data_IF_186707784908
#
_entry.id   IF_186707784908
#
_cell.length_a   1.000
_cell.length_b   1.000
_cell.length_c   1.000
_cell.angle_alpha   90.00
_cell.angle_beta   90.00
_cell.angle_gamma   90.00
#
_symmetry.space_group_name_H-M   'P 1'
#
loop_
_entity.id
_entity.type
_entity.pdbx_description
1 polymer ?
#
# COMPACT_ATOMS: atom_id res chain seq x y z
N UNK A 1 5.18 14.86 31.87
CA UNK A 1 5.23 15.09 30.86
C UNK A 1 7.01 15.27 30.27
N UNK A 2 8.02 16.13 30.93
CA UNK A 2 9.31 15.95 30.56
C UNK A 2 9.97 15.19 30.57
N UNK A 3 9.85 14.12 31.98
CA UNK A 3 10.17 13.27 31.93
C UNK A 3 10.23 11.96 31.19
N UNK A 4 8.81 11.81 30.64
CA UNK A 4 8.70 10.54 29.86
C UNK A 4 9.18 10.66 28.05
N UNK A 5 9.31 12.36 28.05
CA UNK A 5 9.50 12.45 26.49
C UNK A 5 10.93 12.20 26.23
N UNK A 6 11.96 12.28 27.50
CA UNK A 6 13.40 12.61 27.68
C UNK A 6 13.45 10.88 27.63
N UNK A 7 12.88 9.61 28.65
CA UNK A 7 12.90 8.21 28.37
C UNK A 7 12.66 7.95 26.61
N UNK A 8 11.24 8.44 25.84
CA UNK A 8 11.03 7.77 25.15
C UNK A 8 12.22 8.23 23.71
N UNK A 9 12.68 9.55 24.03
CA UNK A 9 13.97 9.74 23.18
C UNK A 9 15.21 8.53 23.16
N UNK A 10 15.61 8.74 24.45
CA UNK A 10 16.66 7.89 24.58
C UNK A 10 16.37 6.40 24.62
N UNK A 11 15.43 5.61 24.21
CA UNK A 11 14.45 5.01 23.56
C UNK A 11 15.00 4.44 22.46
N UNK A 12 14.49 5.65 21.69
CA UNK A 12 14.64 5.62 20.20
C UNK A 12 16.29 5.75 19.81
N UNK A 13 16.93 6.57 20.52
CA UNK A 13 18.20 6.76 20.04
C UNK A 13 19.08 5.50 20.42
N UNK A 14 18.89 4.72 21.31
CA UNK A 14 19.81 3.39 21.90
C UNK A 14 19.20 2.45 20.62
N UNK A 15 18.18 2.20 20.42
CA UNK A 15 17.81 1.94 19.09
C UNK A 15 18.53 2.10 17.85
N UNK A 16 18.21 3.38 17.21
CA UNK A 16 18.91 4.00 16.37
C UNK A 16 20.58 3.69 16.33
N UNK A 17 21.26 3.48 17.52
CA UNK A 17 22.85 3.06 17.51
C UNK A 17 23.10 1.72 17.53
N UNK A 18 21.92 0.82 17.76
CA UNK A 18 22.05 -0.42 17.87
C UNK A 18 21.97 -0.34 16.25
N UNK A 19 21.20 0.15 15.33
CA UNK A 19 21.39 -0.68 13.99
C UNK A 19 22.52 0.81 13.34
N UNK A 20 23.36 1.42 13.50
CA UNK A 20 24.26 2.22 13.12
C UNK A 20 23.03 3.66 12.46
N UNK A 21 22.36 3.74 12.71
CA UNK A 21 21.82 4.93 12.48
C UNK A 21 21.65 6.26 12.62
N UNK A 22 21.77 7.39 12.24
CA UNK A 22 22.20 8.37 12.24
C UNK A 22 20.06 9.30 13.06
N UNK A 23 20.25 9.44 14.30
CA UNK A 23 18.77 10.88 14.76
C UNK A 23 19.21 12.07 15.33
N UNK A 24 18.74 12.98 14.58
CA UNK A 24 18.70 14.06 14.81
C UNK A 24 17.07 14.23 15.40
N UNK A 25 17.23 15.20 16.25
CA UNK A 25 15.98 15.79 17.09
C UNK A 25 15.51 16.96 16.69
N UNK A 26 14.23 16.91 16.08
CA UNK A 26 13.93 19.43 16.17
C UNK A 26 13.17 19.27 17.07
N UNK A 27 13.12 20.20 18.18
CA UNK A 27 12.19 19.76 19.32
C UNK A 27 11.74 19.20 19.85
N UNK A 28 10.26 19.38 20.61
CA UNK A 28 10.45 18.43 21.67
C UNK A 28 9.62 16.75 21.08
N UNK A 29 9.08 16.61 20.15
CA UNK A 29 8.39 15.18 19.39
C UNK A 29 8.50 14.96 17.71
N UNK A 30 9.50 15.89 17.18
CA UNK A 30 9.84 15.35 16.48
C UNK A 30 11.07 15.11 15.64
N UNK A 31 11.50 13.77 15.31
CA UNK A 31 12.53 12.77 15.06
C UNK A 31 12.91 12.52 13.22
N UNK A 32 14.01 12.69 12.98
CA UNK A 32 14.50 12.63 12.01
C UNK A 32 15.84 11.13 11.86
N UNK A 33 15.59 9.95 11.26
CA UNK A 33 16.59 9.24 11.27
C UNK A 33 16.68 9.20 9.85
N UNK A 34 18.09 9.10 9.84
CA UNK A 34 19.24 8.63 8.48
C UNK A 34 19.44 7.37 9.04
N UNK A 35 18.80 6.54 7.41
CA UNK A 35 19.97 5.09 7.93
C UNK A 35 20.71 4.98 7.39
N UNK A 36 21.41 5.78 6.20
CA UNK A 36 22.83 5.78 5.98
C UNK A 36 22.69 6.33 4.27
N UNK A 37 23.86 6.45 3.51
CA UNK A 37 24.10 7.17 2.55
C UNK A 37 23.68 6.49 0.98
N UNK A 38 23.72 5.03 1.30
CA UNK A 38 23.56 4.01 -0.02
C UNK A 38 22.26 4.27 -0.44
N UNK A 39 20.85 4.36 0.80
CA UNK A 39 19.71 3.82 0.27
C UNK A 39 18.83 5.36 0.51
N UNK A 40 19.84 6.49 1.23
CA UNK A 40 19.46 7.82 0.78
C UNK A 40 18.27 8.05 1.98
N UNK A 41 17.95 7.18 2.42
CA UNK A 41 16.29 6.74 3.52
C UNK A 41 16.61 7.64 4.46
N UNK A 42 15.60 8.80 4.94
CA UNK A 42 15.38 9.84 5.81
C UNK A 42 14.24 9.39 6.58
N UNK A 43 13.98 8.50 7.41
CA UNK A 43 12.32 8.65 8.00
C UNK A 43 12.20 9.54 9.32
N UNK A 44 11.39 10.63 8.98
CA UNK A 44 10.80 11.56 9.70
C UNK A 44 9.72 10.99 10.84
N UNK A 45 9.53 10.96 11.68
CA UNK A 45 8.63 10.68 12.78
C UNK A 45 8.06 12.20 13.84
N UNK A 46 6.68 12.42 13.62
CA UNK A 46 6.25 13.42 14.51
C UNK A 46 5.55 12.44 15.59
N UNK A 47 5.41 12.87 17.26
CA UNK A 47 4.86 11.99 17.96
C UNK A 47 3.84 13.29 18.87
N UNK A 48 2.81 13.09 18.50
CA UNK A 48 1.76 13.81 18.83
C UNK A 48 0.96 13.23 20.16
N UNK A 49 0.52 13.32 21.04
CA UNK A 49 0.13 12.85 22.29
C UNK A 49 -0.09 11.27 22.31
N UNK A 50 -0.89 11.31 21.25
CA UNK A 50 -1.92 9.95 21.08
C UNK A 50 -1.54 9.68 19.88
N UNK A 51 -1.01 10.19 18.94
CA UNK A 51 -0.72 10.12 17.69
C UNK A 51 0.78 10.00 17.13
N UNK A 52 0.84 8.79 16.21
CA UNK A 52 2.29 9.09 15.57
C UNK A 52 2.01 8.92 14.02
N UNK A 53 2.56 10.62 13.41
CA UNK A 53 2.84 10.70 12.03
C UNK A 53 3.99 10.43 11.39
N UNK A 54 4.39 9.89 10.44
CA UNK A 54 5.58 9.72 10.26
C UNK A 54 5.75 9.22 8.72
N UNK A 55 6.94 9.63 8.12
CA UNK A 55 6.92 9.24 6.48
C UNK A 55 8.05 9.29 5.95
N UNK A 56 8.75 8.56 4.65
CA UNK A 56 9.98 8.56 4.45
C UNK A 56 10.26 9.81 3.12
N UNK A 57 11.20 10.22 3.24
CA UNK A 57 12.13 10.47 1.95
C UNK A 57 13.19 9.46 1.85
N UNK A 58 13.02 9.46 0.19
CA UNK A 58 14.25 8.66 -0.25
C UNK A 58 14.91 9.82 -1.36
N UNK A 59 16.53 9.82 -0.84
CA UNK A 59 17.45 11.44 -1.71
C UNK A 59 19.14 10.57 -0.90
N UNK A 60 19.25 9.98 -2.51
CA UNK A 60 20.95 9.05 -2.53
C UNK A 60 21.56 10.54 -2.84
N UNK A 61 22.83 10.30 -2.36
CA UNK A 61 24.27 11.27 -2.40
C UNK A 61 25.38 10.59 -3.69
N UNK A 62 25.59 12.03 -4.38
CA UNK A 62 26.86 11.75 -5.26
C UNK A 62 28.05 11.04 -5.09
N UNK A 63 28.15 10.64 -3.88
CA UNK A 63 29.31 10.24 -3.31
C UNK A 63 29.17 8.78 -3.52
N UNK A 64 27.53 8.19 -3.26
CA UNK A 64 27.55 6.67 -3.63
C UNK A 64 27.29 6.74 -5.30
N UNK A 65 25.73 7.45 -5.69
CA UNK A 65 25.45 7.35 -6.74
C UNK A 65 25.88 8.80 -8.10
N UNK A 66 26.95 8.56 -9.01
CA UNK A 66 26.87 9.14 -9.97
C UNK A 66 25.98 9.58 -11.08
N UNK A 67 25.44 10.56 -11.63
CA UNK A 67 24.48 11.38 -12.58
C UNK A 67 22.87 11.37 -11.99
N UNK A 68 22.92 11.58 -12.66
CA UNK A 68 20.69 11.64 -12.28
C UNK A 68 20.45 10.36 -11.78
N UNK A 69 20.06 10.57 -10.51
CA UNK A 69 19.62 9.70 -9.73
C UNK A 69 18.37 9.45 -8.89
N UNK A 70 17.36 9.99 -9.99
CA UNK A 70 16.06 10.03 -10.23
C UNK A 70 15.69 8.09 -10.36
N UNK A 71 16.39 7.87 -11.07
CA UNK A 71 16.24 6.47 -11.45
C UNK A 71 16.19 5.30 -10.33
N UNK A 72 17.51 5.66 -9.59
CA UNK A 72 17.31 5.12 -8.03
C UNK A 72 16.44 5.10 -6.96
N UNK A 73 16.29 6.12 -6.90
CA UNK A 73 15.12 6.78 -5.81
C UNK A 73 13.91 6.28 -6.28
N UNK A 74 13.34 5.70 -7.65
CA UNK A 74 12.23 5.09 -8.12
C UNK A 74 12.33 3.16 -7.62
N UNK A 75 13.62 3.29 -7.57
CA UNK A 75 13.88 1.82 -7.50
C UNK A 75 14.07 1.45 -6.01
N UNK A 76 14.42 2.40 -4.99
CA UNK A 76 14.61 2.11 -3.58
C UNK A 76 13.12 2.38 -3.14
N UNK A 77 12.71 3.50 -3.37
CA UNK A 77 11.12 3.21 -2.70
C UNK A 77 10.40 2.63 -3.33
N UNK A 78 10.05 1.42 -4.42
CA UNK A 78 9.38 0.79 -5.18
C UNK A 78 9.11 -0.43 -4.00
N UNK A 79 10.64 -0.80 -3.91
CA UNK A 79 11.32 -2.19 -3.00
C UNK A 79 10.69 -1.81 -1.59
N UNK A 80 11.13 -0.45 -1.05
CA UNK A 80 10.86 -0.26 0.64
C UNK A 80 9.36 -0.24 1.11
N UNK A 81 8.30 0.46 -0.38
CA UNK A 81 7.40 0.41 -0.31
C UNK A 81 6.65 -1.16 -0.01
N UNK A 82 6.96 -1.93 -1.15
CA UNK A 82 6.27 -3.13 -1.34
C UNK A 82 6.93 -4.12 -0.11
N UNK A 83 8.41 -3.89 0.44
CA UNK A 83 8.86 -4.33 1.96
C UNK A 83 7.54 -3.65 2.94
N UNK A 84 7.37 -2.75 3.36
CA UNK A 84 6.48 -1.93 4.09
C UNK A 84 5.03 -3.24 3.98
N UNK A 85 4.39 -3.00 2.84
CA UNK A 85 3.20 -3.44 2.06
C UNK A 85 3.50 -4.65 3.16
N UNK A 86 4.24 -5.91 2.59
CA UNK A 86 4.31 -7.52 2.87
C UNK A 86 4.58 -7.65 3.71
N UNK A 87 5.50 -7.12 4.76
CA UNK A 87 6.42 -7.69 5.78
C UNK A 87 5.52 -6.47 7.41
N UNK A 88 5.69 -5.07 7.11
CA UNK A 88 4.58 -4.11 8.01
C UNK A 88 3.39 -4.19 8.39
N UNK A 89 2.94 -4.79 7.37
CA UNK A 89 1.24 -4.28 7.01
C UNK A 89 1.05 -3.04 6.61
N UNK A 90 2.06 -2.59 6.19
CA UNK A 90 1.84 -0.62 6.05
C UNK A 90 1.71 -0.26 4.38
N UNK A 91 0.65 -0.10 4.01
CA UNK A 91 0.35 0.75 2.76
C UNK A 91 0.77 2.39 2.75
N UNK A 92 1.32 2.11 1.90
CA UNK A 92 1.91 3.68 1.37
C UNK A 92 1.77 4.37 0.16
N UNK A 93 1.50 5.55 -0.14
CA UNK A 93 1.59 6.40 -1.26
C UNK A 93 2.90 7.10 -1.61
N UNK A 94 3.62 7.07 -2.87
CA UNK A 94 4.49 7.44 -3.34
C UNK A 94 4.54 8.22 -4.17
N UNK A 95 5.31 9.87 -4.03
CA UNK A 95 5.11 11.11 -4.14
C UNK A 95 6.28 11.47 -4.80
N UNK A 96 6.90 12.03 -5.69
CA UNK A 96 8.02 12.84 -6.55
C UNK A 96 8.22 14.16 -5.88
N UNK A 97 9.03 14.30 -5.55
CA UNK A 97 9.52 16.13 -5.17
C UNK A 97 9.87 16.60 -6.74
N UNK A 98 9.92 17.77 -6.89
CA UNK A 98 10.84 18.65 -8.08
C UNK A 98 12.04 19.04 -7.13
N UNK A 99 12.97 19.11 -7.40
CA UNK A 99 14.57 19.72 -7.21
C UNK A 99 14.54 20.82 -7.31
N UNK A 100 14.69 22.08 -5.81
CA UNK A 100 15.06 23.10 -6.12
C UNK A 100 16.72 23.43 -6.53
N UNK A 101 17.00 23.00 -7.89
CA UNK A 101 18.35 23.40 -8.03
C UNK A 101 19.79 22.70 -8.08
N UNK A 102 20.05 21.67 -8.16
CA UNK A 102 21.07 20.54 -8.77
C UNK A 102 20.95 20.47 -9.89
N UNK A 103 22.34 20.26 -10.61
CA UNK A 103 21.96 20.33 -12.19
C UNK A 103 21.83 18.81 -12.27
N UNK A 104 22.38 17.56 -11.70
CA UNK A 104 22.22 16.63 -12.31
C UNK A 104 20.55 15.79 -11.40
N UNK A 105 20.30 16.12 -10.92
CA UNK A 105 18.83 15.57 -9.84
C UNK A 105 17.72 16.32 -10.45
N UNK A 106 16.85 15.27 -10.69
CA UNK A 106 15.00 15.44 -11.41
C UNK A 106 14.19 15.49 -10.42
N UNK A 107 14.43 14.64 -9.04
CA UNK A 107 13.38 15.11 -7.90
C UNK A 107 13.73 13.83 -7.22
N UNK A 108 13.41 14.00 -5.43
CA UNK A 108 13.42 12.88 -4.73
C UNK A 108 12.41 12.75 -4.48
N UNK A 109 11.91 11.22 -3.52
CA UNK A 109 10.60 10.96 -3.70
C UNK A 109 10.51 10.85 -1.92
N UNK A 110 9.25 10.90 -1.75
CA UNK A 110 8.74 10.46 -0.16
C UNK A 110 7.62 9.56 -0.61
N UNK A 111 7.91 8.97 0.38
CA UNK A 111 7.28 7.28 0.99
C UNK A 111 6.05 7.84 2.08
N UNK A 112 4.93 7.83 1.70
CA UNK A 112 3.89 8.54 3.00
C UNK A 112 2.62 7.08 3.23
N UNK A 113 3.01 6.62 4.52
CA UNK A 113 2.08 5.23 5.44
C UNK A 113 0.65 6.26 5.16
N UNK A 114 -0.09 5.58 4.52
CA UNK A 114 -1.88 6.01 4.83
C UNK A 114 -2.55 5.09 5.58
N UNK A 115 -2.42 3.59 4.94
CA UNK A 115 -2.45 2.40 6.26
C UNK A 115 -1.80 1.56 6.85
N UNK A 116 -1.86 2.04 8.02
CA UNK A 116 -1.26 1.03 9.18
C UNK A 116 -1.38 1.05 10.55
N UNK A 117 -1.56 -0.08 11.53
CA UNK A 117 -1.50 -0.17 12.49
C UNK A 117 -1.38 0.11 13.67
N UNK A 118 -1.70 1.23 14.37
CA UNK A 118 -1.23 1.46 15.16
C UNK A 118 -1.27 0.57 16.68
N UNK A 119 -0.19 0.38 17.49
CA UNK A 119 0.01 -0.90 18.42
C UNK A 119 -0.89 -0.31 19.20
N UNK A 120 -1.32 -1.10 20.00
CA UNK A 120 -2.31 -1.49 20.94
C UNK A 120 -1.30 -1.32 22.23
N UNK A 121 0.02 -1.12 22.11
CA UNK A 121 0.66 -1.45 23.49
C UNK A 121 1.66 -0.26 23.28
N UNK A 122 1.10 0.79 22.81
CA UNK A 122 1.95 2.55 22.48
C UNK A 122 2.58 2.63 21.66
N UNK A 123 3.05 3.91 21.43
CA UNK A 123 3.85 4.60 20.44
C UNK A 123 5.24 4.16 20.20
N UNK A 124 5.70 3.82 21.62
CA UNK A 124 7.08 3.45 21.47
C UNK A 124 7.43 2.03 20.72
N UNK A 125 6.61 1.09 21.09
CA UNK A 125 7.15 -0.39 21.02
C UNK A 125 6.79 -0.35 19.43
N UNK A 126 5.71 0.18 18.78
CA UNK A 126 5.77 0.63 17.33
C UNK A 126 6.33 1.49 16.19
N UNK A 127 7.60 2.42 17.31
CA UNK A 127 8.52 3.37 16.62
C UNK A 127 9.78 2.40 16.28
N UNK A 128 10.27 1.59 17.35
CA UNK A 128 10.95 0.84 17.56
C UNK A 128 11.13 -0.43 16.92
N UNK A 129 9.78 -1.05 16.72
CA UNK A 129 9.40 -1.95 15.56
C UNK A 129 9.60 -1.33 14.40
N UNK A 130 9.23 -0.42 13.93
CA UNK A 130 9.48 0.48 12.64
C UNK A 130 11.02 0.33 12.20
N UNK A 131 12.00 1.13 13.23
CA UNK A 131 12.77 1.45 12.93
C UNK A 131 13.94 -0.23 13.14
N UNK A 132 13.45 -1.15 13.39
CA UNK A 132 13.73 -2.53 13.50
C UNK A 132 13.49 -3.28 11.74
N UNK A 133 12.08 -2.73 11.51
CA UNK A 133 11.75 -3.14 9.57
C UNK A 133 12.22 -2.40 9.01
N UNK A 134 13.35 -1.19 9.15
CA UNK A 134 14.48 -0.13 8.39
C UNK A 134 15.57 -1.38 8.01
N UNK A 135 15.80 -1.86 9.26
CA UNK A 135 17.34 -2.17 9.56
C UNK A 135 16.88 -3.64 8.99
N UNK A 136 16.09 -4.43 8.87
CA UNK A 136 15.58 -5.61 8.20
C UNK A 136 16.11 -5.44 6.76
N UNK A 137 14.93 -4.61 6.34
CA UNK A 137 14.68 -4.01 4.92
C UNK A 137 16.28 -3.84 4.46
N UNK A 138 17.00 -3.33 4.97
CA UNK A 138 18.36 -2.75 4.27
C UNK A 138 19.29 -3.95 4.28
N UNK A 139 19.19 -4.57 5.46
CA UNK A 139 20.13 -6.18 5.21
C UNK A 139 19.74 -6.78 4.23
N UNK A 140 18.65 -7.18 4.24
CA UNK A 140 18.01 -8.29 3.03
C UNK A 140 18.00 -7.90 1.51
N UNK A 141 17.53 -6.25 1.71
CA UNK A 141 17.45 -5.90 0.10
C UNK A 141 18.90 -5.75 -0.12
N UNK A 142 19.74 -4.90 0.90
CA UNK A 142 21.69 -5.08 0.30
C UNK A 142 22.65 -6.31 0.07
N UNK A 143 21.81 -7.36 1.26
CA UNK A 143 22.51 -7.61 1.34
C UNK A 143 22.63 -9.54 -0.41
N UNK A 144 21.16 -9.13 -0.96
CA UNK A 144 20.38 -9.66 -1.78
C UNK A 144 21.36 -9.13 -3.21
N UNK A 145 20.96 -7.81 -3.14
CA UNK A 145 21.41 -6.89 -4.62
C UNK A 145 22.59 -6.79 -4.45
N UNK A 146 23.20 -6.33 -3.27
CA UNK A 146 24.77 -6.15 -3.70
C UNK A 146 25.04 -4.72 -3.26
N UNK A 147 25.99 -4.47 -2.20
CA UNK A 147 26.40 -2.79 -1.78
C UNK A 147 26.91 -2.31 -2.64
N UNK A 148 26.18 -0.96 -3.23
CA UNK A 148 27.09 -0.21 -4.08
C UNK A 148 27.81 1.05 -3.03
N UNK A 149 28.36 0.59 -1.94
CA UNK A 149 29.48 1.47 -0.87
C UNK A 149 30.68 1.15 -2.00
N UNK A 150 31.25 2.57 -1.92
CA UNK A 150 32.77 3.03 -3.05
C UNK A 150 33.97 1.51 -2.20
N UNK A 151 33.98 1.10 -1.03
CA UNK A 151 34.77 -0.11 -1.15
C UNK A 151 34.37 -1.29 -1.82
N UNK A 152 33.28 -1.60 -1.54
CA UNK A 152 32.57 -2.57 -2.55
C UNK A 152 32.99 -2.74 -3.74
N UNK A 153 32.70 -1.53 -4.11
CA UNK A 153 32.37 -1.12 -6.04
C UNK A 153 34.23 -1.02 -6.74
N UNK A 154 35.10 -0.24 -5.36
CA UNK A 154 36.46 -0.62 -5.95
C UNK A 154 36.73 -2.22 -5.28
N UNK A 155 36.54 -3.29 -4.34
CA UNK A 155 36.58 -4.51 -4.53
C UNK A 155 36.73 -4.99 -5.79
N UNK A 156 35.67 -4.88 -6.58
CA UNK A 156 34.62 -5.47 -7.23
C UNK A 156 35.04 -4.81 -8.79
N UNK A 157 36.25 -4.02 -8.87
CA UNK A 157 36.21 -3.33 -10.06
C UNK A 157 35.33 -2.55 -10.58
N UNK A 158 34.26 -2.24 -10.07
CA UNK A 158 33.04 -1.52 -10.70
C UNK A 158 33.40 -0.19 -10.75
N UNK A 159 32.63 0.63 -11.79
CA UNK A 159 32.03 1.89 -11.82
C UNK A 159 30.54 1.99 -11.61
N UNK A 160 29.75 2.52 -10.98
CA UNK A 160 28.05 2.75 -10.55
C UNK A 160 27.57 3.58 -11.50
N UNK A 161 28.22 4.36 -12.73
CA UNK A 161 27.41 5.19 -13.33
C UNK A 161 26.04 4.86 -13.87
N UNK A 162 25.55 5.97 -14.08
CA UNK A 162 24.44 5.70 -14.90
C UNK A 162 24.29 5.52 -16.50
N UNK A 163 23.86 4.90 -16.36
CA UNK A 163 23.70 4.32 -18.19
C UNK A 163 22.32 5.32 -18.84
N UNK A 164 22.62 5.66 -19.93
CA UNK A 164 21.68 6.45 -20.57
C UNK A 164 21.08 5.37 -22.18
N UNK A 165 21.38 4.82 -22.31
CA UNK A 165 21.29 3.66 -23.16
C UNK A 165 19.99 3.39 -23.09
N UNK A 166 19.29 2.93 -23.99
CA UNK A 166 18.00 1.82 -24.04
C UNK A 166 18.42 0.56 -24.23
N UNK A 167 18.00 -0.17 -23.00
CA UNK A 167 18.10 -1.78 -23.16
C UNK A 167 17.24 -2.68 -24.35
N UNK A 168 17.97 -2.99 -24.63
CA UNK A 168 17.17 -3.52 -26.48
C UNK A 168 16.07 -4.32 -26.07
N UNK A 169 15.47 -4.84 -24.99
CA UNK A 169 14.08 -5.52 -25.04
C UNK A 169 12.99 -4.45 -24.71
N UNK A 170 13.50 -2.98 -24.50
CA UNK A 170 12.60 -1.99 -24.46
C UNK A 170 12.54 -1.39 -25.03
N UNK A 171 13.70 -1.63 -26.27
CA UNK A 171 13.34 -0.56 -27.86
C UNK A 171 12.36 -0.62 -28.34
N UNK A 172 11.13 -1.94 -27.69
CA UNK A 172 9.64 -1.58 -28.78
C UNK A 172 9.10 -1.15 -28.12
N UNK A 173 8.83 -0.83 -26.92
CA UNK A 173 8.25 -0.46 -26.18
C UNK A 173 8.28 1.57 -25.86
N UNK A 174 9.44 1.67 -25.67
CA UNK A 174 10.18 3.17 -25.93
C UNK A 174 9.54 3.76 -27.46
N UNK A 175 9.52 3.07 -28.47
CA UNK A 175 8.90 4.06 -29.63
C UNK A 175 8.03 3.91 -30.11
N UNK A 176 7.19 3.58 -28.80
CA UNK A 176 5.78 3.83 -28.51
C UNK A 176 5.32 4.69 -28.07
N UNK A 177 6.07 5.44 -27.53
CA UNK A 177 5.70 6.23 -25.96
C UNK A 177 6.32 7.61 -26.04
N UNK A 178 6.14 9.05 -25.88
CA UNK A 178 6.58 10.13 -26.29
C UNK A 178 7.97 10.78 -25.36
N UNK A 179 7.26 11.02 -23.98
CA UNK A 179 7.86 11.15 -23.12
C UNK A 179 8.85 10.49 -21.93
N UNK A 180 9.54 9.93 -21.84
CA UNK A 180 10.20 8.58 -21.01
C UNK A 180 11.13 9.22 -20.95
N UNK A 181 11.51 8.66 -19.22
CA UNK A 181 13.24 8.87 -18.63
C UNK A 181 13.05 7.18 -18.57
N UNK A 182 14.30 7.21 -18.53
CA UNK A 182 15.58 5.79 -18.80
C UNK A 182 17.01 6.01 -18.12
N UNK A 183 17.26 5.21 -17.17
CA UNK A 183 18.28 4.59 -16.24
C UNK A 183 18.64 3.14 -16.60
N UNK A 184 20.26 2.79 -16.46
CA UNK A 184 20.51 1.88 -15.96
C UNK A 184 21.44 1.64 -14.96
N UNK A 185 21.70 0.48 -13.79
CA UNK A 185 22.90 0.80 -13.16
C UNK A 185 23.47 -1.00 -13.05
N UNK A 186 25.09 -0.74 -12.19
CA UNK A 186 25.35 -1.58 -12.00
C UNK A 186 25.29 -2.59 -10.65
N UNK A 187 24.90 -1.50 -9.57
CA UNK A 187 24.33 -2.19 -8.70
C UNK A 187 23.86 -0.99 -7.91
N UNK A 188 21.96 -1.20 -7.63
CA UNK A 188 21.23 -2.32 -7.57
C UNK A 188 21.77 -2.77 -9.72
N UNK A 189 21.76 -3.85 -10.12
CA UNK A 189 21.73 -3.94 -11.65
C UNK A 189 20.03 -4.31 -11.85
N UNK A 190 20.05 -2.75 -12.68
CA UNK A 190 18.71 -2.96 -13.54
C UNK A 190 18.63 -1.84 -14.54
N UNK A 191 17.78 -2.30 -15.78
CA UNK A 191 17.70 -1.17 -16.31
C UNK A 191 16.04 -0.86 -16.58
N UNK A 192 15.58 0.70 -16.40
CA UNK A 192 14.58 1.03 -15.95
C UNK A 192 14.20 2.39 -17.39
N UNK A 193 12.92 2.25 -17.52
CA UNK A 193 12.09 2.93 -18.91
C UNK A 193 10.91 3.56 -17.28
N UNK A 194 10.90 4.91 -17.43
CA UNK A 194 9.92 5.71 -17.11
C UNK A 194 8.75 6.00 -17.83
N UNK A 195 7.82 5.94 -18.33
CA UNK A 195 6.98 6.49 -19.39
C UNK A 195 5.97 7.53 -18.52
N UNK A 196 6.29 8.47 -18.90
CA UNK A 196 5.94 9.63 -18.15
C UNK A 196 4.45 10.27 -18.46
N UNK A 197 4.16 9.88 -19.41
CA UNK A 197 2.66 9.90 -20.56
C UNK A 197 1.60 9.35 -19.98
N UNK A 198 2.31 7.92 -19.44
CA UNK A 198 0.89 6.60 -18.78
C UNK A 198 1.34 6.53 -17.62
N UNK A 199 2.21 7.69 -16.40
CA UNK A 199 2.66 6.63 -15.21
C UNK A 199 3.39 5.59 -15.19
N UNK A 200 3.47 4.99 -15.93
CA UNK A 200 3.99 3.25 -15.57
C UNK A 200 6.01 3.37 -15.95
N UNK A 201 6.17 2.56 -14.72
CA UNK A 201 7.32 1.80 -14.55
C UNK A 201 7.76 0.97 -15.11
N UNK A 202 9.00 0.47 -16.20
CA UNK A 202 9.37 -0.64 -16.63
C UNK A 202 11.00 -0.85 -15.75
N UNK A 203 10.93 -1.67 -15.07
CA UNK A 203 12.41 -2.23 -14.70
C UNK A 203 12.44 -3.52 -15.30
N UNK A 204 13.86 -4.00 -15.70
CA UNK A 204 14.44 -5.28 -15.69
C UNK A 204 15.37 -5.32 -14.92
N UNK A 205 15.39 -6.13 -14.39
CA UNK A 205 16.42 -6.58 -13.48
C UNK A 205 15.86 -8.11 -12.68
N UNK A 206 17.19 -9.49 -12.69
CA UNK A 206 16.50 -10.55 -12.22
C UNK A 206 16.39 -9.99 -10.21
N UNK A 207 17.75 -9.45 -10.22
CA UNK A 207 18.24 -9.41 -8.70
C UNK A 207 16.80 -8.50 -7.57
N UNK A 208 16.04 -7.71 -8.40
CA UNK A 208 14.93 -6.79 -7.83
C UNK A 208 13.82 -7.73 -7.88
N UNK A 209 14.05 -8.92 -9.19
CA UNK A 209 12.42 -9.89 -9.04
C UNK A 209 12.52 -11.09 -8.12
N UNK A 210 14.14 -11.35 -7.92
CA UNK A 210 13.91 -12.28 -6.95
C UNK A 210 14.15 -11.87 -5.51
N UNK A 211 14.11 -10.67 -5.03
CA UNK A 211 14.03 -9.94 -4.54
C UNK A 211 12.40 -10.12 -3.58
N UNK A 212 11.87 -9.14 -4.71
CA UNK A 212 10.40 -8.98 -4.65
C UNK A 212 10.04 -10.65 -3.80
N UNK A 213 10.16 -11.19 -4.99
CA UNK A 213 9.58 -12.73 -5.51
C UNK A 213 9.90 -13.37 -3.76
N UNK A 214 10.96 -13.35 -3.36
CA UNK A 214 11.53 -13.70 -2.24
C UNK A 214 10.75 -13.46 -0.69
N UNK A 215 10.88 -11.68 -0.46
CA UNK A 215 9.58 -11.54 0.50
C UNK A 215 8.33 -12.19 0.13
N UNK A 216 8.12 -11.85 -0.82
CA UNK A 216 6.41 -12.52 -0.85
C UNK A 216 6.17 -14.21 -0.36
N UNK A 217 7.23 -14.77 -0.95
CA UNK A 217 7.41 -16.22 -0.40
C UNK A 217 7.28 -16.85 1.17
N UNK A 218 8.61 -15.61 1.76
CA UNK A 218 9.14 -15.91 3.14
C UNK A 218 8.07 -15.69 3.87
N UNK A 219 7.38 -13.82 3.67
CA UNK A 219 6.16 -13.51 4.42
C UNK A 219 5.08 -14.53 4.07
N UNK A 220 5.00 -15.30 3.20
CA UNK A 220 3.37 -15.98 2.60
C UNK A 220 2.53 -14.57 2.02
N UNK A 221 2.85 -14.32 2.01
CA UNK A 221 1.97 -12.54 1.33
C UNK A 221 1.09 -13.27 0.00
N UNK A 222 -0.25 -13.14 0.56
CA UNK A 222 -1.37 -13.74 -0.34
C UNK A 222 -2.34 -13.01 0.11
N UNK A 223 -3.03 -11.91 -0.35
CA UNK A 223 -4.59 -10.67 -0.06
C UNK A 223 -5.28 -11.53 -0.03
N UNK A 224 -6.15 -11.63 0.45
CA UNK A 224 -7.76 -11.85 0.16
C UNK A 224 -8.12 -11.19 -0.80
N UNK A 225 -8.46 -11.86 -2.23
CA UNK A 225 -9.10 -11.12 -3.14
C UNK A 225 -10.91 -11.48 -3.85
N UNK A 226 -11.76 -9.86 -3.66
CA UNK A 226 -12.71 -10.36 -3.86
C UNK A 226 -12.80 -9.55 -5.23
N UNK A 227 -13.38 -10.28 -6.02
CA UNK A 227 -13.87 -9.65 -7.51
C UNK A 227 -15.37 -8.26 -6.90
N UNK A 228 -15.01 -7.29 -7.50
CA UNK A 228 -15.64 -6.50 -7.54
C UNK A 228 -16.51 -6.18 -8.81
N UNK A 229 -16.64 -5.15 -9.15
CA UNK A 229 -17.64 -4.50 -10.81
C UNK A 229 -16.25 -3.90 -11.16
N UNK A 230 -15.55 -3.09 -11.07
CA UNK A 230 -14.55 -2.39 -12.01
C UNK A 230 -12.91 -2.75 -11.74
N UNK A 231 -12.66 -3.98 -10.97
CA UNK A 231 -11.29 -4.50 -10.41
C UNK A 231 -11.67 -5.27 -9.27
N UNK A 232 -10.50 -5.59 -8.30
CA UNK A 232 -10.53 -6.98 -7.19
C UNK A 232 -10.07 -5.66 -6.38
N UNK A 233 -11.25 -6.35 -5.23
CA UNK A 233 -10.58 -5.66 -3.71
C UNK A 233 -9.61 -6.67 -2.90
N UNK A 234 -8.45 -6.09 -2.94
CA UNK A 234 -7.40 -6.75 -2.04
C UNK A 234 -7.29 -6.55 -0.93
N UNK A 235 -7.02 -7.48 0.28
CA UNK A 235 -7.68 -7.40 2.04
C UNK A 235 -6.22 -7.78 2.36
N UNK A 236 -5.34 -7.40 2.67
CA UNK A 236 -3.85 -7.67 4.01
C UNK A 236 -3.57 -7.39 4.93
N UNK A 237 -4.45 -7.82 6.01
CA UNK A 237 -4.47 -7.79 7.50
C UNK A 237 -5.09 -6.55 7.91
N UNK A 238 -4.59 -5.37 8.15
CA UNK A 238 -5.59 -3.79 8.05
C UNK A 238 -5.23 -2.90 6.85
N UNK A 239 -4.67 -3.42 6.14
CA UNK A 239 -4.56 -3.03 4.69
C UNK A 239 -5.42 -3.45 3.45
N UNK A 240 -6.37 -2.38 3.06
CA UNK A 240 -7.57 -2.03 1.68
C UNK A 240 -7.25 -1.53 0.66
N UNK A 241 -6.59 -2.18 -0.30
CA UNK A 241 -6.15 -1.72 -1.48
C UNK A 241 -7.40 -2.04 -2.77
N UNK A 242 -7.31 -1.57 -4.06
CA UNK A 242 -8.10 -2.01 -4.83
C UNK A 242 -7.61 -1.95 -6.36
N UNK A 243 -7.53 -2.69 -7.01
CA UNK A 243 -6.66 -3.46 -8.38
C UNK A 243 -7.63 -3.13 -9.67
N UNK A 244 -7.72 -2.21 -9.91
CA UNK A 244 -8.57 -1.66 -11.25
C UNK A 244 -8.16 -2.54 -12.40
N UNK A 245 -8.77 -2.69 -13.03
CA UNK A 245 -9.01 -3.77 -14.44
C UNK A 245 -8.29 -3.29 -15.39
N UNK A 246 -8.79 -1.79 -15.45
CA UNK A 246 -7.80 -1.48 -16.88
C UNK A 246 -6.48 -1.04 -16.47
N UNK A 247 -6.14 -0.66 -15.29
CA UNK A 247 -4.68 -0.60 -14.99
C UNK A 247 -3.90 -2.45 -15.09
N UNK A 248 -4.54 -3.02 -14.39
CA UNK A 248 -4.50 -4.98 -14.76
C UNK A 248 -4.53 -4.90 -16.40
N UNK A 249 -5.30 -4.53 -17.45
CA UNK A 249 -5.38 -4.44 -18.13
C UNK A 249 -3.81 -4.08 -18.96
N UNK A 250 -3.98 -2.94 -18.97
CA UNK A 250 -2.41 -1.86 -19.34
C UNK A 250 -1.06 -2.63 -19.14
N UNK A 251 -0.92 -3.05 -17.62
CA UNK A 251 0.37 -3.46 -17.16
C UNK A 251 0.40 -5.20 -18.60
N UNK A 252 -0.69 -5.88 -18.58
CA UNK A 252 -0.73 -6.59 -19.08
C UNK A 252 -0.47 -6.91 -21.02
N UNK A 253 -1.15 -5.53 -21.34
CA UNK A 253 -0.46 -5.31 -22.42
C UNK A 253 0.81 -4.88 -22.89
N UNK A 254 1.80 -4.06 -22.07
CA UNK A 254 3.11 -3.81 -21.91
C UNK A 254 3.74 -4.87 -21.60
N UNK A 255 3.52 -6.18 -20.82
CA UNK A 255 3.77 -7.66 -20.70
C UNK A 255 4.27 -8.54 -22.25
N UNK A 256 2.84 -7.92 -22.68
CA UNK A 256 3.02 -8.67 -23.83
C UNK A 256 3.76 -8.56 -25.00
N UNK A 257 3.91 -6.86 -25.21
CA UNK A 257 4.64 -6.05 -26.09
C UNK A 257 6.17 -6.66 -25.93
N UNK A 258 6.31 -6.79 -24.61
CA UNK A 258 8.29 -7.42 -23.85
C UNK A 258 8.62 -8.51 -24.12
N UNK A 259 7.51 -9.19 -23.74
CA UNK A 259 7.84 -10.74 -24.14
C UNK A 259 6.69 -11.49 -24.91
N UNK A 260 7.29 -11.95 -25.95
CA UNK A 260 6.12 -12.20 -26.98
C UNK A 260 5.93 -13.67 -27.29
N UNK A 261 7.21 -14.08 -26.48
CA UNK A 261 7.72 -15.75 -26.79
C UNK A 261 8.02 -16.59 -25.17
N UNK A 262 7.54 -15.54 -24.03
CA UNK A 262 7.46 -17.11 -22.58
C UNK A 262 6.30 -16.75 -22.18
N UNK A 263 6.31 -18.08 -21.82
CA UNK A 263 4.93 -18.67 -20.44
C UNK A 263 5.38 -18.15 -19.33
N UNK A 264 5.23 -16.77 -18.69
CA UNK A 264 5.17 -16.23 -17.83
C UNK A 264 4.73 -17.07 -16.62
N UNK A 265 5.43 -17.77 -16.00
CA UNK A 265 5.54 -18.83 -14.85
C UNK A 265 4.96 -17.87 -13.14
N UNK A 266 5.87 -16.79 -13.57
CA UNK A 266 5.51 -15.61 -12.49
C UNK A 266 4.78 -14.87 -13.19
N UNK A 267 3.72 -14.41 -12.25
CA UNK A 267 2.95 -13.02 -12.52
C UNK A 267 2.17 -13.00 -10.99
N UNK A 268 2.53 -11.94 -10.10
CA UNK A 268 2.00 -11.50 -9.11
C UNK A 268 2.09 -10.21 -8.86
N UNK A 269 1.05 -9.70 -7.91
CA UNK A 269 0.60 -8.49 -7.61
C UNK A 269 1.01 -7.83 -6.43
N UNK A 270 1.66 -6.68 -6.61
CA UNK A 270 1.56 -6.35 -5.10
C UNK A 270 1.18 -4.61 -5.31
N UNK A 271 0.06 -4.39 -4.63
CA UNK A 271 -0.92 -3.36 -4.53
C UNK A 271 -0.55 -2.12 -3.89
N UNK A 272 -0.22 -0.91 -3.52
CA UNK A 272 -0.02 -0.13 -2.04
C UNK A 272 -1.03 1.41 -2.71
N UNK A 273 -1.02 2.19 -1.90
CA UNK A 273 -2.07 3.02 -1.79
C UNK A 273 -2.49 3.71 -3.58
N UNK A 274 -0.70 3.96 -4.34
CA UNK A 274 -1.12 4.97 -5.39
C UNK A 274 -0.83 3.95 -6.74
N UNK A 275 -0.23 2.98 -6.43
CA UNK A 275 0.95 1.80 -7.40
C UNK A 275 -0.13 0.18 -7.47
N UNK A 276 0.01 -0.24 -8.49
CA UNK A 276 0.04 -1.49 -9.08
C UNK A 276 1.09 -1.86 -8.96
N UNK A 277 1.70 -2.70 -8.26
CA UNK A 277 3.29 -2.94 -9.31
C UNK A 277 3.28 -4.42 -9.33
N UNK A 278 3.40 -5.04 -10.79
CA UNK A 278 3.32 -6.20 -11.13
C UNK A 278 4.80 -7.06 -11.09
N UNK A 279 5.03 -7.83 -11.30
CA UNK A 279 6.37 -8.59 -10.50
C UNK A 279 6.24 -9.99 -11.99
N UNK A 280 7.02 -10.34 -13.04
CA UNK A 280 6.73 -10.88 -14.03
C UNK A 280 8.57 -11.31 -14.09
N UNK A 281 9.10 -12.81 -14.86
CA UNK A 281 9.93 -13.42 -14.43
C UNK A 281 11.17 -12.33 -14.82
N UNK A 282 10.97 -11.48 -16.04
CA UNK A 282 11.88 -10.80 -16.14
C UNK A 282 12.20 -8.81 -16.13
N UNK A 283 10.74 -8.99 -15.83
CA UNK A 283 10.38 -7.36 -15.61
C UNK A 283 9.57 -7.19 -14.16
N UNK A 284 10.12 -5.81 -13.72
CA UNK A 284 8.84 -5.13 -12.69
C UNK A 284 7.81 -4.46 -13.72
N UNK A 285 6.67 -4.15 -13.25
CA UNK A 285 6.12 -3.03 -14.06
C UNK A 285 4.75 -2.40 -13.35
N UNK A 286 5.07 -0.97 -12.63
CA UNK A 286 4.61 -0.41 -11.84
C UNK A 286 4.13 0.91 -12.09
N UNK A 287 2.23 0.54 -12.12
CA UNK A 287 1.52 1.94 -12.84
C UNK A 287 1.00 2.31 -11.59
N UNK A 288 1.13 3.84 -12.05
CA UNK A 288 0.90 4.78 -11.02
C UNK A 288 -0.50 5.24 -11.24
N UNK A 289 -1.35 4.75 -10.09
CA UNK A 289 -3.09 4.74 -10.45
C UNK A 289 -3.86 5.01 -9.00
N UNK A 290 -4.55 5.72 -7.86
CA UNK A 290 -5.28 5.31 -7.23
C UNK A 290 -5.69 4.02 -6.59
N UNK A 291 -4.97 3.32 -5.98
CA UNK A 291 -5.42 1.61 -5.27
C UNK A 291 -5.48 1.42 -4.09
N UNK A 292 -5.59 2.70 -2.97
CA UNK A 292 -5.78 3.26 -2.06
C UNK A 292 -6.81 2.67 -1.24
N UNK A 293 -7.10 2.98 -0.23
CA UNK A 293 -8.56 2.72 0.97
C UNK A 293 -9.52 3.78 -0.07
N UNK A 294 -9.45 5.01 -0.84
CA UNK A 294 -10.46 5.47 -1.46
C UNK A 294 -10.76 4.69 -2.31
N UNK A 295 -9.70 4.42 -3.25
CA UNK A 295 -10.40 3.41 -4.39
C UNK A 295 -11.28 1.99 -4.17
N UNK A 296 -10.60 1.74 -2.65
CA UNK A 296 -11.58 0.41 -2.11
C UNK A 296 -12.59 0.85 -1.61
N UNK A 297 -13.27 1.95 -0.75
CA UNK A 297 -14.06 2.55 -0.27
C UNK A 297 -15.47 2.74 -1.63
N UNK A 298 -15.23 3.69 -2.55
CA UNK A 298 -15.81 3.73 -3.70
C UNK A 298 -16.76 2.05 -3.98
N UNK A 299 -15.21 1.17 -4.43
CA UNK A 299 -15.82 -0.10 -5.21
C UNK A 299 -16.57 -0.77 -4.25
N UNK A 300 -16.04 -0.64 -2.77
CA UNK A 300 -17.49 -1.45 -2.18
C UNK A 300 -18.80 -1.08 -1.79
N UNK A 301 -18.92 0.42 -2.12
CA UNK A 301 -20.00 1.10 -2.18
C UNK A 301 -20.82 0.63 -3.26
N UNK A 302 -20.43 0.30 -3.97
CA UNK A 302 -20.86 -0.04 -5.80
C UNK A 302 -21.02 -1.66 -5.84
N UNK A 303 -20.36 -2.26 -5.44
CA UNK A 303 -20.70 -3.83 -4.73
C UNK A 303 -21.69 -3.88 -4.15
N UNK A 304 -22.48 -3.21 -2.73
CA UNK A 304 -23.12 -3.12 -2.09
C UNK A 304 -24.20 -2.08 -2.44
N UNK A 305 -24.20 -1.73 -3.81
CA UNK A 305 -25.59 -1.62 -4.47
C UNK A 305 -26.01 -2.53 -5.29
N UNK A 306 -25.37 -3.27 -6.17
CA UNK A 306 -25.44 -4.52 -6.88
C UNK A 306 -25.83 -5.62 -5.77
N UNK A 307 -25.15 -5.89 -4.81
CA UNK A 307 -25.93 -7.00 -3.79
C UNK A 307 -27.47 -6.26 -3.15
N UNK A 308 -27.80 -5.16 -2.91
CA UNK A 308 -29.41 -4.53 -2.86
C UNK A 308 -29.71 -4.95 -4.32
N UNK A 309 -29.90 -4.45 -5.00
CA UNK A 309 -30.51 -4.49 -6.12
C UNK A 309 -30.50 -5.83 -6.51
N UNK A 310 -29.78 -7.09 -6.22
CA UNK A 310 -30.10 -8.45 -6.75
C UNK A 310 -30.54 -9.13 -5.52
N UNK A 311 -30.69 -8.38 -4.11
CA UNK A 311 -31.72 -8.81 -3.24
C UNK A 311 -32.59 -8.86 -3.47
N UNK A 312 -33.00 -7.36 -3.98
CA UNK A 312 -34.79 -7.02 -4.74
C UNK A 312 -35.12 -7.89 -5.36
N UNK A 313 -34.49 -8.11 -6.54
CA UNK A 313 -34.97 -8.97 -7.70
C UNK A 313 -35.03 -10.64 -7.41
N UNK A 314 -33.79 -10.58 -6.44
CA UNK A 314 -34.23 -12.59 -6.17
C UNK A 314 -34.99 -12.96 -5.26
N UNK A 315 -35.43 -11.92 -4.37
CA UNK A 315 -35.86 -11.67 -3.06
C UNK A 315 -37.06 -10.82 -2.89
N UNK A 316 -37.61 -10.47 -3.92
CA UNK A 316 -38.66 -9.20 -3.63
C UNK A 316 -39.62 -9.56 -2.41
N UNK A 317 -39.71 -7.75 -1.62
CA UNK A 317 -40.16 -7.77 -0.94
C UNK A 317 -41.23 -7.67 -1.06
N UNK A 318 -42.70 -8.90 -0.65
CA UNK A 318 -44.11 -8.33 -1.35
C UNK A 318 -44.28 -7.13 -0.49
N UNK A 319 -44.26 -6.20 -1.08
CA UNK A 319 -44.94 -4.90 -0.82
C UNK A 319 -46.42 -5.04 -0.23
N UNK A 320 -46.41 -5.35 0.92
CA UNK A 320 -47.61 -5.22 1.53
C UNK A 320 -48.26 -4.16 1.71
N UNK A 321 -49.22 -3.95 0.63
CA UNK A 321 -49.99 -2.41 0.31
C UNK A 321 -51.44 -2.89 1.77
N UNK A 322 -51.15 -2.04 2.99
CA UNK A 322 -52.66 -2.23 3.61
C UNK A 322 -53.45 -1.53 2.91
N UNK A 323 -54.80 -2.23 3.72
CA UNK A 323 -56.12 -1.46 2.72
C UNK A 323 -56.04 -0.83 4.28
N UNK A 324 -56.80 0.64 3.54
CA UNK A 324 -56.94 1.58 4.03
C UNK A 324 -57.76 1.41 5.74
N UNK A 325 -57.05 1.44 6.79
CA UNK A 325 -57.86 1.09 8.17
C UNK A 325 -57.83 -0.56 8.09
N UNK A 326 -56.51 -1.07 8.70
CA UNK A 326 -56.19 -2.82 8.87
C UNK A 326 -57.37 -2.63 10.36
N UNK A 327 -58.20 -3.63 10.91
CA UNK A 327 -58.70 -3.51 11.95
C UNK A 327 -57.22 -4.20 12.79
N UNK A 328 -57.25 -2.87 13.98
CA UNK A 328 -56.03 -3.13 14.57
C UNK A 328 -56.45 -4.64 15.86
N UNK A 329 -57.34 -5.11 15.79
CA UNK A 329 -57.62 -6.09 16.50
C UNK A 329 -57.28 -7.72 15.92
N UNK A 330 -57.42 -7.63 14.09
CA UNK A 330 -57.18 -8.78 13.23
C UNK A 330 -55.19 -8.47 13.22
N UNK A 331 -54.81 -7.32 12.98
CA UNK A 331 -53.34 -7.30 13.26
C UNK A 331 -52.64 -8.01 14.42
N UNK A 332 -52.98 -7.54 15.66
CA UNK A 332 -52.78 -8.11 16.96
C UNK A 332 -52.81 -9.47 16.84
N UNK A 333 -54.08 -10.05 16.41
CA UNK A 333 -53.98 -11.63 16.33
C UNK A 333 -53.01 -12.36 15.93
N UNK A 334 -52.86 -11.51 14.40
CA UNK A 334 -52.00 -12.01 13.61
C UNK A 334 -50.18 -11.93 13.91
N UNK A 335 -50.61 -11.18 14.33
CA UNK A 335 -48.94 -10.67 15.47
C UNK A 335 -48.46 -11.82 16.26
N UNK A 336 -49.78 -12.53 17.10
CA UNK A 336 -49.57 -13.23 17.98
C UNK A 336 -49.73 -14.60 17.24
N UNK A 337 -50.32 -14.67 16.76
CA UNK A 337 -50.03 -16.08 15.96
C UNK A 337 -48.96 -16.15 15.13
N UNK A 338 -48.24 -15.06 14.81
CA UNK A 338 -47.41 -15.79 14.19
C UNK A 338 -45.67 -15.53 15.09
N UNK A 339 -45.78 -15.29 16.69
CA UNK A 339 -44.95 -15.39 17.23
C UNK A 339 -45.29 -16.85 17.78
N UNK A 340 -46.81 -16.99 18.15
CA UNK A 340 -46.61 -18.38 19.11
C UNK A 340 -46.18 -19.35 17.83
N UNK A 341 -45.95 -19.43 16.57
CA UNK A 341 -45.23 -20.60 15.88
C UNK A 341 -43.94 -20.53 15.44
N UNK A 342 -43.06 -19.62 16.18
CA UNK A 342 -41.96 -19.44 16.30
C UNK A 342 -41.18 -20.49 17.84
N UNK A 343 -40.55 -21.66 17.17
CA UNK A 343 -39.96 -23.20 18.12
C UNK A 343 -39.15 -22.01 19.39
N UNK A 344 -38.81 -20.78 19.45
CA UNK A 344 -37.85 -20.39 20.67
C UNK A 344 -38.88 -19.33 21.25
N UNK A 345 -40.18 -18.89 20.89
CA UNK A 345 -41.03 -18.26 22.37
C UNK A 345 -41.67 -19.18 22.87
N UNK A 346 -41.73 -19.31 23.99
CA UNK A 346 -42.61 -20.01 25.28
C UNK A 346 -44.02 -19.32 25.15
N UNK A 347 -44.07 -18.31 25.52
CA UNK A 347 -45.65 -17.77 25.71
C UNK A 347 -46.03 -16.71 25.04
N UNK A 348 -46.76 -15.88 24.52
CA UNK A 348 -47.39 -14.53 23.66
C UNK A 348 -48.82 -14.65 24.61
N UNK A 349 -48.75 -12.88 24.80
CA UNK A 349 -50.02 -12.40 25.06
C UNK A 349 -50.01 -11.05 24.69
N UNK A 350 -51.57 -10.79 24.15
CA UNK A 350 -51.87 -9.19 23.61
C UNK A 350 -52.44 -8.57 24.53
N UNK A 351 -51.40 -7.62 24.55
CA UNK A 351 -51.70 -6.60 25.53
C UNK A 351 -53.54 -6.27 25.54
N UNK A 352 -53.88 -5.79 26.84
CA UNK A 352 -55.31 -5.42 26.79
C UNK A 352 -55.57 -3.68 26.02
N UNK A 353 -56.90 -3.60 25.43
CA UNK A 353 -56.57 -2.52 24.65
C UNK A 353 -56.61 -1.21 25.57
N UNK A 354 -55.90 -0.29 24.98
CA UNK A 354 -55.58 0.95 25.64
C UNK A 354 -56.62 1.97 25.87
N UNK A 355 -57.40 1.60 25.06
CA UNK A 355 -59.17 2.22 24.90
C UNK A 355 -60.20 1.97 26.41
N UNK A 356 -59.83 1.18 27.22
CA UNK A 356 -60.46 1.00 28.19
C UNK A 356 -60.48 2.18 29.50
N UNK A 357 -59.79 3.52 29.42
CA UNK A 357 -59.74 4.41 30.36
C UNK A 357 -60.83 5.81 29.94
N UNK A 358 -61.09 5.99 28.75
CA UNK A 358 -62.05 6.60 28.76
C UNK A 358 -63.59 6.00 29.12
N UNK A 359 -64.19 6.25 30.18
CA UNK A 359 -65.36 5.98 30.72
C UNK A 359 -65.11 6.26 32.41
N UNK A 360 -65.35 8.37 32.20
CA UNK A 360 -66.14 8.87 33.32
C UNK A 360 -65.42 10.41 33.30
N UNK A 361 -66.37 11.49 32.38
CA UNK A 361 -66.07 12.83 32.30
C UNK A 361 -66.57 13.35 31.27
N UNK A 362 -67.77 13.56 31.41
CA UNK A 362 -68.60 14.92 30.57
C UNK A 362 -68.64 15.00 29.55
#
# INVERSE_FOLDING_TARGET
MKKTNDELHDRIKETCHSFSFIMERYGENYFKIFTGEIDGLTLFLNLEEEKISFYFLVRTQDVVYNGDRSDIHIVISLMLASFLKIKAKISCSIFDIAHPCIDDEIWGRYIYPEQYKESSNGNIEFIETLIKYLFEWRSSFWGLIGCPCEECMTEENLINERGYDVESSLIVYTTKISRYNIGSRIKPSYSIVYDIDNDLTIIKSNSLIDYLSNIIKFFNYKPQKINGINGEILIDSNTYNFAKYDAIREIEEVSKSLNSNKSNKINKFIVIENFIINIRADYIIAKSIDSGLIAFKEEKELIKERHNLESSILFPIPVFEWIKNPCPTQFELLIKSLLERDVKVKRVRVAAPTFQGIKDGI
#
